data_IF_590481421872
#
_entry.id   IF_590481421872
#
_cell.length_a   1.000
_cell.length_b   1.000
_cell.length_c   1.000
_cell.angle_alpha   90.00
_cell.angle_beta   90.00
_cell.angle_gamma   90.00
#
_symmetry.space_group_name_H-M   'P 1'
#
loop_
_entity.id
_entity.type
_entity.pdbx_description
1 polymer ?
#
# COMPACT_ATOMS: atom_id res chain seq x y z
N UNK A 1 52.59 -34.10 27.67
CA UNK A 1 51.68 -33.56 26.86
C UNK A 1 50.66 -33.57 27.41
N UNK A 2 50.11 -32.56 27.67
CA UNK A 2 48.93 -32.07 27.97
C UNK A 2 48.21 -31.00 26.87
N UNK A 3 47.75 -31.49 25.79
CA UNK A 3 46.45 -30.77 24.97
C UNK A 3 46.00 -29.86 25.40
N UNK A 4 46.11 -28.98 25.47
CA UNK A 4 45.46 -27.46 26.38
C UNK A 4 43.86 -27.41 25.66
N UNK A 5 43.16 -28.10 26.15
CA UNK A 5 41.45 -28.61 25.25
C UNK A 5 40.73 -27.18 25.94
N UNK A 6 40.75 -25.35 25.38
CA UNK A 6 40.30 -24.70 25.44
C UNK A 6 38.65 -24.90 24.72
N UNK A 7 37.94 -24.99 25.59
CA UNK A 7 36.56 -25.08 25.26
C UNK A 7 35.67 -23.66 24.32
N UNK A 8 35.73 -23.53 22.83
CA UNK A 8 35.81 -22.27 22.45
C UNK A 8 34.30 -21.70 22.85
N UNK A 9 34.69 -20.86 23.93
CA UNK A 9 33.43 -19.58 25.11
C UNK A 9 31.95 -19.31 23.80
N UNK A 10 31.90 -20.03 23.03
CA UNK A 10 30.75 -19.48 22.25
C UNK A 10 29.40 -18.84 23.02
N UNK A 11 29.44 -18.11 22.98
CA UNK A 11 28.29 -17.01 24.59
C UNK A 11 27.02 -18.18 23.98
N UNK A 12 26.11 -18.41 24.82
CA UNK A 12 25.14 -19.33 25.11
C UNK A 12 23.67 -18.44 24.11
N UNK A 13 24.31 -17.30 23.78
CA UNK A 13 23.00 -15.86 22.83
C UNK A 13 23.45 -16.18 21.40
N UNK A 14 24.57 -16.71 20.99
CA UNK A 14 25.20 -16.60 19.82
C UNK A 14 23.89 -17.13 18.56
N UNK A 15 23.27 -18.68 19.07
CA UNK A 15 22.42 -19.16 18.22
C UNK A 15 21.30 -18.07 18.09
N UNK A 16 20.89 -17.11 18.53
CA UNK A 16 19.94 -15.90 18.68
C UNK A 16 20.52 -15.25 17.95
N UNK A 17 21.23 -14.69 17.94
CA UNK A 17 21.92 -13.51 16.47
C UNK A 17 21.27 -13.83 15.20
N UNK A 18 20.89 -14.33 14.61
CA UNK A 18 20.51 -15.06 13.08
C UNK A 18 19.40 -14.57 13.54
N UNK A 19 18.43 -15.15 14.46
CA UNK A 19 16.71 -14.54 14.66
C UNK A 19 16.24 -13.30 14.86
N UNK A 20 17.13 -12.79 15.62
CA UNK A 20 17.22 -11.66 16.16
C UNK A 20 17.53 -10.11 14.55
N UNK A 21 18.37 -10.91 14.43
CA UNK A 21 19.12 -10.32 12.73
C UNK A 21 17.57 -10.14 11.86
N UNK A 22 17.35 -11.46 11.78
CA UNK A 22 16.11 -11.74 10.79
C UNK A 22 14.44 -10.99 11.35
N UNK A 23 14.32 -10.62 12.75
CA UNK A 23 13.53 -9.93 12.89
C UNK A 23 13.29 -8.33 12.72
N UNK A 24 14.24 -8.05 13.25
CA UNK A 24 14.53 -6.30 12.67
C UNK A 24 14.77 -6.19 11.36
N UNK A 25 15.28 -7.05 10.41
CA UNK A 25 15.29 -6.97 8.71
C UNK A 25 13.33 -7.10 8.91
N UNK A 26 12.64 -7.85 8.87
CA UNK A 26 11.38 -7.78 8.60
C UNK A 26 10.75 -6.80 9.21
N UNK A 27 11.13 -6.11 10.21
CA UNK A 27 10.24 -4.97 10.62
C UNK A 27 10.42 -3.91 10.12
N UNK A 28 12.07 -3.63 9.57
CA UNK A 28 12.67 -2.26 8.19
C UNK A 28 11.77 -2.85 6.73
N UNK A 29 11.47 -4.00 6.57
CA UNK A 29 11.07 -4.40 5.22
C UNK A 29 8.89 -4.24 5.49
N UNK A 30 8.69 -4.18 6.48
CA UNK A 30 7.20 -3.48 6.90
C UNK A 30 6.62 -2.16 6.01
N UNK A 31 7.21 -1.24 5.69
CA UNK A 31 6.56 -0.41 4.96
C UNK A 31 6.64 -0.06 3.44
N UNK A 32 7.74 -0.98 2.91
CA UNK A 32 8.31 -1.62 1.62
C UNK A 32 7.47 -2.40 1.11
N UNK A 33 6.83 -3.70 1.87
CA UNK A 33 5.83 -4.32 1.97
C UNK A 33 4.34 -3.62 1.72
N UNK A 34 3.89 -3.03 2.71
CA UNK A 34 3.28 -2.05 2.50
C UNK A 34 2.64 -1.05 1.40
N UNK A 35 3.62 -0.70 0.96
CA UNK A 35 3.64 0.28 -0.54
C UNK A 35 3.45 -0.39 -1.42
N UNK A 36 4.46 -1.80 -1.68
CA UNK A 36 4.11 -2.85 -2.68
C UNK A 36 2.42 -3.70 -2.67
N UNK A 37 2.19 -3.83 -1.73
CA UNK A 37 0.73 -4.24 -1.72
C UNK A 37 -0.52 -2.67 -2.22
N UNK A 38 -0.03 -1.72 -1.67
CA UNK A 38 -0.93 -0.58 -1.97
C UNK A 38 -0.68 -0.37 -4.10
N UNK A 39 1.02 -0.89 -4.21
CA UNK A 39 0.68 -0.53 -5.75
C UNK A 39 -0.07 -1.28 -6.72
N UNK A 40 0.13 -2.18 -6.25
CA UNK A 40 -0.37 -3.73 -6.93
C UNK A 40 -1.76 -3.61 -7.02
N UNK A 41 -2.74 -3.36 -5.81
CA UNK A 41 -4.31 -2.99 -5.55
C UNK A 41 -4.56 -1.60 -7.10
N UNK A 42 -3.66 -0.82 -6.59
CA UNK A 42 -3.88 0.06 -7.94
C UNK A 42 -4.14 -0.24 -8.77
N UNK A 43 -2.78 -1.05 -9.70
CA UNK A 43 -2.77 -2.07 -10.87
C UNK A 43 -3.83 -2.74 -11.42
N UNK A 44 -4.29 -3.26 -10.20
CA UNK A 44 -5.97 -4.40 -10.30
C UNK A 44 -6.56 -3.78 -10.80
N UNK A 45 -6.96 -2.05 -9.83
CA UNK A 45 -8.06 -1.17 -10.48
C UNK A 45 -8.34 -1.03 -11.67
N UNK A 46 -6.82 -0.51 -11.62
CA UNK A 46 -6.51 -0.10 -13.22
C UNK A 46 -7.13 -0.78 -14.57
N UNK A 47 -6.61 -1.69 -14.27
CA UNK A 47 -6.43 -2.98 -15.21
C UNK A 47 -8.00 -3.06 -15.36
N UNK A 48 -8.63 -3.78 -13.75
CA UNK A 48 -10.05 -3.74 -13.97
C UNK A 48 -10.93 -2.35 -14.44
N UNK A 49 -10.52 -1.34 -14.51
CA UNK A 49 -11.66 -0.19 -15.26
C UNK A 49 -11.46 -0.37 -16.85
N UNK A 50 -9.90 -0.62 -17.39
CA UNK A 50 -9.86 -0.22 -18.91
C UNK A 50 -10.58 -1.78 -19.24
N UNK A 51 -10.39 -2.64 -18.82
CA UNK A 51 -11.10 -3.96 -19.07
C UNK A 51 -12.10 -4.18 -18.84
N UNK A 52 -13.12 -3.45 -17.92
CA UNK A 52 -14.55 -3.27 -18.51
C UNK A 52 -15.27 -2.03 -19.33
N UNK A 53 -14.37 -1.28 -19.80
CA UNK A 53 -14.06 -0.29 -20.92
C UNK A 53 -14.02 -0.83 -22.39
N UNK A 54 -13.12 -2.08 -22.41
CA UNK A 54 -13.00 -2.66 -23.80
C UNK A 54 -13.99 -3.66 -23.89
N UNK A 55 -14.85 -4.50 -22.49
CA UNK A 55 -16.00 -5.11 -22.81
C UNK A 55 -17.51 -4.36 -23.11
N UNK A 56 -16.98 -2.77 -22.67
CA UNK A 56 -18.17 -2.09 -23.06
C UNK A 56 -18.12 -1.82 -24.53
N UNK A 57 -16.94 -1.77 -25.34
CA UNK A 57 -17.22 -1.10 -26.55
C UNK A 57 -17.91 -1.56 -27.56
N UNK A 58 -17.87 -2.79 -27.81
CA UNK A 58 -19.29 -2.99 -28.98
C UNK A 58 -20.40 -2.59 -28.49
N UNK A 59 -20.75 -2.42 -27.64
CA UNK A 59 -22.25 -1.33 -27.01
C UNK A 59 -22.30 -0.35 -27.13
N UNK A 60 -21.27 0.56 -27.14
CA UNK A 60 -21.14 1.89 -27.45
C UNK A 60 -20.89 2.05 -29.36
N UNK A 61 -20.59 1.07 -29.65
CA UNK A 61 -20.26 1.23 -31.25
C UNK A 61 -21.53 1.03 -31.71
N UNK A 62 -22.46 -0.04 -31.43
CA UNK A 62 -23.61 -0.40 -31.59
C UNK A 62 -24.61 0.42 -31.38
N UNK A 63 -24.65 1.97 -30.73
CA UNK A 63 -25.17 2.91 -30.56
C UNK A 63 -24.88 3.97 -31.65
N UNK A 64 -24.11 4.33 -32.16
CA UNK A 64 -23.20 4.97 -33.22
C UNK A 64 -23.93 5.09 -34.55
N UNK A 65 -24.75 6.28 -34.86
CA UNK A 65 -25.71 5.84 -36.31
C UNK A 65 -25.11 6.76 -37.19
N UNK A 66 -23.99 7.60 -36.70
CA UNK A 66 -22.89 8.29 -37.94
C UNK A 66 -21.63 7.94 -37.43
N UNK A 67 -20.64 8.03 -38.70
CA UNK A 67 -19.12 8.29 -38.47
C UNK A 67 -18.68 9.61 -37.44
N UNK A 68 -19.74 10.53 -37.30
CA UNK A 68 -19.58 11.11 -36.25
C UNK A 68 -19.29 10.63 -34.93
N UNK A 69 -20.32 10.41 -35.16
CA UNK A 69 -20.91 9.52 -33.73
C UNK A 69 -19.67 8.91 -32.83
N UNK A 70 -18.88 8.04 -33.75
CA UNK A 70 -18.00 7.20 -33.37
C UNK A 70 -16.69 8.05 -33.44
N UNK A 71 -16.29 9.40 -34.19
CA UNK A 71 -15.33 9.52 -33.79
C UNK A 71 -15.54 10.71 -32.30
N UNK A 72 -16.70 11.23 -32.10
CA UNK A 72 -16.71 11.56 -30.97
C UNK A 72 -16.59 10.59 -29.91
N UNK A 73 -16.64 9.17 -29.65
CA UNK A 73 -16.73 8.27 -28.60
C UNK A 73 -15.36 7.70 -28.65
N UNK A 74 -14.60 7.78 -29.68
CA UNK A 74 -12.93 7.14 -29.72
C UNK A 74 -12.63 8.32 -29.21
N UNK A 75 -12.59 9.75 -29.05
CA UNK A 75 -12.16 10.51 -28.65
C UNK A 75 -12.22 10.79 -26.93
N UNK A 76 -14.07 10.34 -26.95
CA UNK A 76 -13.90 10.40 -25.16
C UNK A 76 -13.13 8.72 -24.34
N UNK A 77 -13.60 8.21 -25.27
CA UNK A 77 -12.85 6.77 -24.98
C UNK A 77 -11.52 7.28 -24.56
N UNK A 78 -10.05 7.62 -25.52
CA UNK A 78 -8.98 8.15 -25.00
C UNK A 78 -8.72 9.37 -23.59
N UNK A 79 -10.08 10.33 -24.04
CA UNK A 79 -9.99 10.94 -22.75
C UNK A 79 -10.31 10.73 -21.16
N UNK A 80 -10.86 9.73 -21.77
CA UNK A 80 -11.02 8.58 -20.10
C UNK A 80 -10.01 8.08 -19.95
N UNK A 81 -9.29 7.07 -21.08
CA UNK A 81 -8.12 6.53 -20.56
C UNK A 81 -6.65 7.68 -19.99
N UNK A 82 -7.07 8.20 -20.74
CA UNK A 82 -5.62 9.64 -20.44
C UNK A 82 -6.07 9.80 -18.71
N UNK A 83 -6.98 10.06 -18.09
CA UNK A 83 -7.43 10.49 -16.76
C UNK A 83 -7.35 9.03 -16.19
N UNK A 84 -8.18 8.02 -16.41
CA UNK A 84 -7.53 6.33 -15.74
C UNK A 84 -5.70 6.27 -15.47
N UNK A 85 -5.13 6.24 -16.66
CA UNK A 85 -3.30 6.53 -16.82
C UNK A 85 -2.93 7.38 -15.76
N UNK A 86 -3.32 9.01 -15.82
CA UNK A 86 -2.96 9.67 -14.45
C UNK A 86 -3.40 9.76 -13.49
N UNK A 87 -4.28 9.36 -13.18
CA UNK A 87 -4.73 9.22 -11.82
C UNK A 87 -4.22 7.75 -11.00
N UNK A 88 -3.83 6.57 -11.85
CA UNK A 88 -3.40 5.52 -11.65
C UNK A 88 -2.10 5.82 -11.21
N UNK A 89 -1.46 6.64 -12.24
CA UNK A 89 -0.14 7.19 -11.90
C UNK A 89 0.25 7.54 -10.67
N UNK A 90 -0.61 8.80 -10.71
CA UNK A 90 -0.51 9.10 -9.34
C UNK A 90 -0.60 8.49 -7.81
N UNK A 91 -1.47 7.90 -7.69
CA UNK A 91 -1.66 6.59 -6.69
C UNK A 91 -0.54 6.02 -6.31
N UNK A 92 -0.05 5.18 -7.69
CA UNK A 92 1.29 4.90 -7.55
C UNK A 92 2.19 5.28 -6.69
N UNK A 93 2.80 6.23 -7.12
CA UNK A 93 3.82 7.53 -6.68
C UNK A 93 3.65 7.45 -5.67
N UNK A 94 2.08 8.01 -4.75
CA UNK A 94 2.05 8.18 -3.26
C UNK A 94 2.33 7.14 -3.02
N UNK A 95 1.61 5.69 -3.37
CA UNK A 95 1.88 4.78 -2.38
C UNK A 95 3.86 4.50 -1.97
N UNK A 96 4.42 4.85 -3.43
CA UNK A 96 5.90 4.68 -2.87
C UNK A 96 6.13 5.75 -2.43
N UNK A 97 6.11 7.01 -1.91
CA UNK A 97 6.25 8.13 -1.56
C UNK A 97 6.23 8.15 0.04
N UNK A 98 5.27 7.11 0.13
CA UNK A 98 5.32 6.87 1.99
C UNK A 98 6.51 6.36 2.51
N UNK A 99 7.21 5.66 1.64
CA UNK A 99 8.20 5.06 1.68
C UNK A 99 9.75 6.14 1.95
N UNK A 100 9.79 7.26 0.83
CA UNK A 100 10.32 8.39 1.53
C UNK A 100 10.46 9.19 2.80
N UNK A 101 9.01 9.55 3.26
CA UNK A 101 8.27 10.30 4.24
C UNK A 101 8.79 9.48 5.64
N UNK A 102 8.18 7.94 5.49
CA UNK A 102 8.70 6.96 6.55
C UNK A 102 10.64 6.69 6.56
N UNK A 103 11.30 6.71 5.81
CA UNK A 103 12.27 6.87 6.22
C UNK A 103 12.83 8.12 7.11
N UNK A 104 12.51 9.11 6.47
CA UNK A 104 12.60 10.56 7.68
C UNK A 104 12.43 10.23 9.25
N UNK A 105 11.04 9.51 9.23
CA UNK A 105 10.87 9.19 10.63
C UNK A 105 11.30 8.18 11.34
N UNK A 106 12.20 7.75 10.42
CA UNK A 106 13.14 6.24 11.51
C UNK A 106 14.22 7.04 12.27
N UNK A 107 15.06 8.06 11.58
CA UNK A 107 15.85 9.06 11.98
C UNK A 107 15.35 9.48 13.83
N UNK A 108 13.99 10.19 14.01
CA UNK A 108 13.20 10.39 15.21
C UNK A 108 12.20 8.93 15.63
N UNK A 109 13.40 8.53 17.13
CA UNK A 109 13.13 7.17 17.75
C UNK A 109 12.00 7.60 18.48
N UNK A 110 10.74 7.44 18.29
CA UNK A 110 9.03 6.96 18.67
C UNK A 110 8.37 6.30 18.21
N UNK A 111 8.54 5.24 19.00
CA UNK A 111 7.38 4.28 19.80
C UNK A 111 6.49 3.76 18.40
N UNK A 112 6.76 2.48 18.64
CA UNK A 112 6.23 1.00 18.42
C UNK A 112 4.33 0.95 18.90
N UNK A 113 3.57 2.12 18.67
CA UNK A 113 2.41 1.73 19.20
C UNK A 113 1.27 2.44 18.64
N UNK A 114 1.11 2.21 17.22
CA UNK A 114 0.28 3.02 16.67
C UNK A 114 -0.27 1.64 15.52
N UNK A 115 -0.94 0.79 15.76
CA UNK A 115 -1.29 -0.21 14.59
C UNK A 115 -2.39 0.60 13.41
N UNK A 116 -1.50 0.73 12.24
CA UNK A 116 -2.08 1.55 11.22
C UNK A 116 -3.23 0.34 10.60
N UNK A 117 -4.94 0.60 11.10
CA UNK A 117 -5.77 -0.37 10.21
C UNK A 117 -5.82 0.25 8.81
N UNK A 118 -5.53 -0.67 7.44
CA UNK A 118 -6.21 0.31 6.25
C UNK A 118 -7.37 0.35 6.60
N UNK A 119 -8.15 1.45 6.51
CA UNK A 119 -9.30 1.74 6.12
C UNK A 119 -9.30 1.50 4.98
N UNK A 120 -10.81 1.04 4.54
CA UNK A 120 -11.02 0.62 3.16
C UNK A 120 -12.63 1.68 2.59
N UNK A 121 -12.93 2.41 3.41
CA UNK A 121 -14.34 3.09 2.99
C UNK A 121 -14.21 4.80 3.38
N UNK A 122 -13.48 5.56 3.05
CA UNK A 122 -13.79 7.02 2.36
C UNK A 122 -14.60 7.27 1.13
N UNK A 123 -15.27 6.70 1.55
CA UNK A 123 -16.71 7.44 0.53
C UNK A 123 -17.80 6.51 1.26
N UNK A 124 -18.13 7.78 2.33
CA UNK A 124 -19.66 8.30 2.74
C UNK A 124 -19.69 8.09 4.16
N UNK A 125 -19.81 10.20 4.23
CA UNK A 125 -21.43 9.92 5.33
C UNK A 125 -20.94 11.16 6.28
N UNK A 126 -20.41 12.60 6.32
CA UNK A 126 -21.26 13.28 7.20
C UNK A 126 -21.88 12.41 8.72
N UNK A 127 -21.57 13.28 9.92
CA UNK A 127 -22.31 13.32 11.05
C UNK A 127 -21.37 12.29 11.93
N UNK A 128 -20.79 12.92 12.81
CA UNK A 128 -20.37 12.11 13.71
C UNK A 128 -21.33 12.41 15.41
N UNK A 129 -21.23 11.71 16.20
CA UNK A 129 -21.35 12.35 17.56
C UNK A 129 -20.28 11.47 18.44
N UNK A 130 -19.52 12.00 18.94
CA UNK A 130 -18.20 12.12 19.91
C UNK A 130 -19.12 11.29 21.20
N UNK A 131 -18.11 10.41 21.26
CA UNK A 131 -18.12 9.23 22.77
C UNK A 131 -16.91 10.04 23.60
N UNK A 132 -17.24 11.03 24.82
CA UNK A 132 -16.76 10.51 25.67
C UNK A 132 -15.96 10.06 26.59
N UNK A 133 -14.47 10.26 26.99
CA UNK A 133 -13.54 9.32 27.44
C UNK A 133 -13.99 9.15 28.57
N UNK A 134 -14.55 7.89 29.07
CA UNK A 134 -14.76 8.09 30.63
C UNK A 134 -13.81 6.65 31.98
N UNK A 135 -13.43 7.89 32.44
CA UNK A 135 -12.57 6.82 33.47
C UNK A 135 -13.05 5.72 34.02
N UNK A 136 -12.04 4.69 34.94
CA UNK A 136 -12.24 3.97 35.51
C UNK A 136 -10.76 3.94 36.14
N UNK A 137 -10.97 4.16 37.93
CA UNK A 137 -9.15 4.36 38.23
C UNK A 137 -9.60 2.74 39.13
N UNK A 138 -8.43 2.40 39.87
CA UNK A 138 -8.25 1.41 40.36
C UNK A 138 -9.32 1.64 41.76
N UNK A 139 -8.87 0.09 42.42
CA UNK A 139 -8.72 -0.79 43.40
C UNK A 139 -8.08 -2.35 43.68
#
# INVERSE_FOLDING_TARGET
MAEDYRPDARNPTDFMAPWLNFGVSAQASAPIVKAAMRFNMELMSLTGRRMRAYLDLPSTLGRCRSPQDLAAEQVRFWQTAARDYSDSSRNAMEAWSTLLSSSASLTNGAALADRDFMDFNDARDDEAPARKHASRRAA
#
